data_IF_366620924446
#
_entry.id   IF_366620924446
#
_cell.length_a   1.000
_cell.length_b   1.000
_cell.length_c   1.000
_cell.angle_alpha   90.00
_cell.angle_beta   90.00
_cell.angle_gamma   90.00
#
_symmetry.space_group_name_H-M   'P 1'
#
loop_
_entity.id
_entity.type
_entity.pdbx_description
1 polymer ?
#
# COMPACT_ATOMS: atom_id res chain seq x y z
N UNK A 1 13.36 -19.27 -9.78
CA UNK A 1 12.13 -19.07 -8.47
C UNK A 1 11.35 -18.14 -8.49
N UNK A 2 11.84 -17.00 -8.84
CA UNK A 2 10.94 -15.99 -9.27
C UNK A 2 9.55 -15.86 -10.11
N UNK A 3 9.82 -16.50 -11.30
CA UNK A 3 8.49 -17.19 -11.55
C UNK A 3 7.15 -17.66 -10.87
N UNK A 4 7.54 -18.55 -9.74
CA UNK A 4 6.56 -18.59 -8.59
C UNK A 4 6.00 -17.76 -8.48
N UNK A 5 7.29 -16.73 -7.51
CA UNK A 5 6.97 -15.57 -6.14
C UNK A 5 6.13 -14.71 -7.18
N UNK A 6 6.45 -14.64 -8.41
CA UNK A 6 5.38 -13.35 -9.25
C UNK A 6 4.00 -13.87 -9.66
N UNK A 7 3.90 -14.99 -10.05
CA UNK A 7 2.31 -15.91 -10.06
C UNK A 7 1.75 -15.85 -8.73
N UNK A 8 2.59 -16.20 -7.47
CA UNK A 8 1.74 -16.31 -6.40
C UNK A 8 1.31 -14.67 -5.93
N UNK A 9 1.94 -13.64 -6.54
CA UNK A 9 1.75 -12.53 -6.05
C UNK A 9 0.81 -11.89 -6.78
N UNK A 10 0.78 -12.20 -8.12
CA UNK A 10 -0.39 -11.83 -9.17
C UNK A 10 -1.60 -12.18 -8.32
N UNK A 11 -1.53 -13.34 -8.39
CA UNK A 11 -3.10 -14.42 -7.39
C UNK A 11 -3.58 -14.03 -6.43
N UNK A 12 -2.53 -13.02 -5.33
CA UNK A 12 -2.83 -12.25 -4.51
C UNK A 12 -3.69 -11.11 -4.74
N UNK A 13 -3.02 -10.49 -5.76
CA UNK A 13 -3.85 -9.35 -5.99
C UNK A 13 -4.76 -9.03 -6.92
N UNK A 14 -5.01 -10.60 -7.64
CA UNK A 14 -7.02 -10.66 -8.00
C UNK A 14 -7.66 -10.53 -7.50
N UNK A 15 -7.33 -10.82 -6.01
CA UNK A 15 -8.43 -11.26 -4.95
C UNK A 15 -8.93 -9.76 -4.49
N UNK A 16 -8.11 -8.98 -4.71
CA UNK A 16 -8.80 -7.14 -4.99
C UNK A 16 -9.64 -6.76 -5.58
N UNK A 17 -10.49 -7.94 -6.41
CA UNK A 17 -11.86 -7.84 -6.82
C UNK A 17 -13.22 -8.23 -5.89
N UNK A 18 -12.59 -9.09 -4.86
CA UNK A 18 -13.48 -9.59 -3.43
C UNK A 18 -13.12 -8.68 -1.98
N UNK A 19 -14.16 -8.34 -1.97
CA UNK A 19 -13.88 -6.79 -0.37
C UNK A 19 -12.74 -6.90 0.66
N UNK A 20 -12.22 -8.41 0.44
CA UNK A 20 -10.97 -8.67 1.14
C UNK A 20 -9.85 -8.47 0.51
N UNK A 21 -8.88 -7.63 0.75
CA UNK A 21 -7.78 -7.77 -0.32
C UNK A 21 -6.29 -8.90 0.80
N UNK A 22 -5.81 -9.56 -0.05
CA UNK A 22 -4.94 -10.23 0.81
C UNK A 22 -3.55 -9.69 0.78
N UNK A 23 -2.94 -9.73 1.87
CA UNK A 23 -1.50 -9.10 2.04
C UNK A 23 -0.58 -10.06 2.50
N UNK A 24 0.31 -10.76 1.26
CA UNK A 24 1.14 -11.62 1.52
C UNK A 24 2.71 -11.20 1.31
N UNK A 25 3.57 -11.74 2.54
CA UNK A 25 4.83 -11.10 2.36
C UNK A 25 5.87 -12.75 2.08
N UNK A 26 7.00 -12.75 0.32
CA UNK A 26 7.40 -13.99 0.24
C UNK A 26 8.85 -13.67 0.46
N UNK A 27 9.89 -14.79 0.87
CA UNK A 27 11.18 -15.03 0.70
C UNK A 27 11.43 -16.17 0.05
N UNK A 28 12.57 -16.19 -0.56
CA UNK A 28 13.12 -17.30 -1.40
C UNK A 28 14.79 -17.34 -1.33
N UNK A 29 15.21 -18.50 -1.02
CA UNK A 29 16.79 -18.74 -1.55
C UNK A 29 17.08 -19.91 -1.98
N UNK A 30 17.89 -20.13 -2.90
CA UNK A 30 18.26 -20.95 -3.73
C UNK A 30 19.65 -21.66 -2.93
N UNK A 31 20.13 -23.18 -2.85
CA UNK A 31 21.32 -23.43 -2.31
C UNK A 31 21.70 -23.89 -4.38
N UNK A 32 22.91 -23.40 -4.26
CA UNK A 32 23.38 -23.10 -5.34
C UNK A 32 24.68 -24.19 -5.67
N UNK A 33 25.79 -24.20 -4.43
CA UNK A 33 26.47 -25.11 -4.04
C UNK A 33 26.69 -26.15 -3.30
N UNK A 34 27.15 -27.61 -3.17
CA UNK A 34 26.64 -28.64 -2.11
C UNK A 34 27.73 -28.39 -0.93
N UNK A 35 28.05 -27.44 -0.40
CA UNK A 35 28.97 -27.26 0.79
C UNK A 35 28.12 -25.98 1.83
N UNK A 36 27.03 -25.62 0.73
CA UNK A 36 26.47 -24.36 1.45
C UNK A 36 25.69 -24.99 2.80
N UNK A 37 25.40 -24.60 3.72
CA UNK A 37 24.74 -24.80 4.86
C UNK A 37 23.76 -24.27 4.99
N UNK A 38 22.89 -25.30 5.08
CA UNK A 38 20.95 -25.29 4.52
C UNK A 38 20.53 -24.12 5.60
N UNK A 39 20.83 -24.11 6.61
CA UNK A 39 20.10 -23.26 7.93
C UNK A 39 20.47 -21.97 7.59
N UNK A 40 21.75 -21.56 6.78
CA UNK A 40 22.09 -19.96 6.34
C UNK A 40 21.27 -19.94 5.38
N UNK A 41 21.20 -20.57 4.28
CA UNK A 41 19.84 -20.71 2.83
C UNK A 41 18.64 -20.36 3.47
N UNK A 42 17.66 -20.72 4.73
CA UNK A 42 16.62 -20.78 4.93
C UNK A 42 16.59 -19.24 5.91
N UNK A 43 17.79 -19.23 6.89
CA UNK A 43 17.92 -17.43 7.40
C UNK A 43 17.85 -16.54 5.97
N UNK A 44 18.16 -16.77 4.93
CA UNK A 44 18.51 -15.80 3.62
C UNK A 44 17.00 -15.40 3.33
N UNK A 45 16.55 -16.80 3.11
CA UNK A 45 14.79 -17.16 2.56
C UNK A 45 13.96 -15.84 3.68
N UNK A 46 14.14 -16.35 4.96
CA UNK A 46 13.31 -15.79 6.35
C UNK A 46 13.65 -13.63 6.16
N UNK A 47 15.28 -13.74 5.78
CA UNK A 47 15.26 -12.06 5.86
C UNK A 47 14.96 -11.72 4.91
N UNK A 48 14.99 -12.18 3.77
CA UNK A 48 14.00 -12.10 2.18
C UNK A 48 12.54 -11.29 2.38
N UNK A 49 12.25 -12.40 3.00
CA UNK A 49 10.67 -12.47 3.39
C UNK A 49 10.47 -11.22 4.58
N UNK A 50 11.20 -11.18 5.41
CA UNK A 50 10.95 -10.03 6.06
C UNK A 50 11.13 -8.65 5.89
N UNK A 51 12.22 -8.65 5.20
CA UNK A 51 12.28 -7.20 4.13
C UNK A 51 10.79 -6.95 3.35
N UNK A 52 10.34 -7.88 2.43
CA UNK A 52 9.18 -7.87 1.59
C UNK A 52 8.24 -7.19 2.44
N UNK A 53 7.39 -8.27 3.52
CA UNK A 53 6.85 -8.12 5.14
C UNK A 53 6.99 -6.18 5.64
N UNK A 54 8.05 -5.72 5.46
CA UNK A 54 7.89 -4.22 5.63
C UNK A 54 7.35 -3.62 4.47
N UNK A 55 7.90 -4.01 3.09
CA UNK A 55 6.95 -3.28 2.22
C UNK A 55 5.66 -3.04 2.35
N UNK A 56 5.19 -4.63 1.90
CA UNK A 56 4.04 -5.04 2.10
C UNK A 56 2.61 -4.35 3.15
N UNK A 57 3.50 -4.28 4.22
CA UNK A 57 2.68 -3.97 5.30
C UNK A 57 2.39 -2.17 4.86
N UNK A 58 3.96 -1.71 4.43
CA UNK A 58 2.94 -0.55 3.84
C UNK A 58 2.65 -0.01 2.62
N UNK A 59 2.58 -0.75 1.88
CA UNK A 59 1.08 -0.93 1.06
C UNK A 59 -0.09 -1.17 0.98
N UNK A 60 -0.55 -2.25 2.14
CA UNK A 60 -1.96 -2.57 2.67
C UNK A 60 -1.89 -1.40 3.46
N UNK A 61 -1.61 -0.81 4.04
CA UNK A 61 -1.76 0.43 5.12
C UNK A 61 -2.73 1.52 4.01
N UNK A 62 -1.22 2.17 2.99
CA UNK A 62 -1.85 3.20 2.36
C UNK A 62 -3.04 2.66 1.59
N UNK A 63 -3.22 1.55 0.97
CA UNK A 63 -4.29 0.87 0.27
C UNK A 63 -5.78 0.96 1.05
N UNK A 64 -5.60 0.93 2.81
CA UNK A 64 -6.88 0.43 3.44
C UNK A 64 -7.37 2.31 3.82
N UNK A 65 -6.57 3.07 3.98
CA UNK A 65 -6.45 4.58 4.16
C UNK A 65 -7.18 4.95 2.85
N UNK A 66 -6.83 4.67 1.33
CA UNK A 66 -7.03 4.99 0.24
C UNK A 66 -8.44 4.75 0.32
N UNK A 67 -9.20 3.49 0.28
CA UNK A 67 -10.28 2.76 0.38
C UNK A 67 -11.26 3.73 1.23
N UNK A 68 -11.07 3.44 2.05
CA UNK A 68 -11.68 4.73 3.11
C UNK A 68 -11.67 5.94 2.74
N UNK A 69 -11.10 6.65 2.55
CA UNK A 69 -11.32 8.04 2.04
C UNK A 69 -11.87 7.86 0.49
N UNK A 70 -12.22 6.47 -0.31
CA UNK A 70 -13.17 7.03 -1.53
C UNK A 70 -14.29 6.49 -1.37
N UNK A 71 -14.41 5.71 -0.07
CA UNK A 71 -16.01 5.42 0.36
C UNK A 71 -16.43 6.78 0.52
N UNK A 72 -15.40 7.45 1.58
CA UNK A 72 -16.60 8.77 2.11
C UNK A 72 -16.39 9.46 0.81
N UNK A 73 -15.40 9.79 -0.18
CA UNK A 73 -15.99 10.55 -1.50
C UNK A 73 -17.15 10.20 -1.95
N UNK A 74 -17.54 8.50 -2.24
CA UNK A 74 -18.98 8.57 -3.26
C UNK A 74 -19.91 8.49 -2.05
N UNK A 75 -19.72 8.67 -0.78
CA UNK A 75 -20.65 9.36 -0.05
C UNK A 75 -21.05 10.49 0.56
N UNK A 76 -19.82 11.03 -0.03
CA UNK A 76 -19.88 12.51 0.48
C UNK A 76 -20.52 13.10 -0.59
N UNK A 77 -21.99 14.13 -0.73
CA UNK A 77 -22.20 14.90 -1.88
C UNK A 77 -21.30 16.27 -2.20
N UNK A 78 -20.05 15.97 -1.39
CA UNK A 78 -19.31 17.12 -2.11
C UNK A 78 -18.12 17.25 -2.78
N UNK A 79 -17.92 17.41 -3.87
CA UNK A 79 -17.18 16.88 -4.81
C UNK A 79 -15.70 18.02 -5.17
N UNK A 80 -14.57 17.09 -4.76
CA UNK A 80 -13.25 17.94 -4.38
C UNK A 80 -13.16 19.46 -5.16
N UNK A 81 -13.73 20.16 -6.25
CA UNK A 81 -14.04 20.85 -6.82
C UNK A 81 -14.95 21.76 -5.63
N UNK A 82 -15.70 21.54 -4.89
CA UNK A 82 -16.45 22.19 -3.95
C UNK A 82 -16.09 22.30 -3.04
N UNK A 83 -14.94 21.43 -2.50
CA UNK A 83 -13.73 21.51 -0.79
C UNK A 83 -13.00 22.79 -1.58
N UNK A 84 -12.32 22.82 -2.76
CA UNK A 84 -11.45 23.65 -3.49
C UNK A 84 -11.93 25.18 -3.47
N UNK A 85 -13.08 25.14 -3.96
CA UNK A 85 -13.96 26.67 -4.08
C UNK A 85 -14.37 26.73 -2.68
N UNK A 86 -14.89 26.07 -2.02
CA UNK A 86 -14.98 26.32 -0.67
C UNK A 86 -13.51 27.15 0.35
N UNK A 87 -12.18 26.35 -0.07
CA UNK A 87 -10.97 27.06 0.44
C UNK A 87 -10.93 28.49 -0.45
N UNK A 88 -11.26 28.42 -0.95
CA UNK A 88 -10.96 30.04 -1.98
C UNK A 88 -11.91 31.03 -1.56
N UNK A 89 -13.14 30.32 -1.39
CA UNK A 89 -14.42 31.85 -0.57
C UNK A 89 -13.61 31.93 0.69
N UNK A 90 -13.16 31.05 1.62
CA UNK A 90 -12.57 31.08 3.01
C UNK A 90 -11.11 32.27 2.76
N UNK A 91 -10.29 31.74 2.00
CA UNK A 91 -9.34 33.01 1.74
C UNK A 91 -9.43 34.20 0.93
N UNK A 92 -10.53 34.34 0.26
CA UNK A 92 -11.42 35.56 -0.37
C UNK A 92 -11.80 36.41 1.49
N UNK A 93 -12.78 35.35 1.79
CA UNK A 93 -13.15 36.23 2.95
C UNK A 93 -12.12 36.38 3.96
N UNK A 94 -10.92 36.06 4.49
CA UNK A 94 -9.92 36.08 5.25
C UNK A 94 -9.31 37.35 5.05
N UNK A 95 -8.95 38.18 3.13
CA UNK A 95 -8.25 38.92 3.00
C UNK A 95 -9.46 40.24 3.17
N UNK A 96 -10.69 40.02 2.68
CA UNK A 96 -11.37 40.94 3.09
C UNK A 96 -11.44 41.12 4.82
N UNK A 97 -11.60 40.20 5.43
CA UNK A 97 -11.05 40.76 7.25
C UNK A 97 -9.54 41.21 7.70
N UNK A 98 -8.99 41.04 7.01
CA UNK A 98 -7.44 41.94 6.68
C UNK A 98 -6.70 40.47 7.66
N UNK A 99 -7.17 39.45 7.64
CA UNK A 99 -6.62 38.42 8.35
C UNK A 99 -5.34 38.12 7.86
N UNK A 100 -4.34 38.86 8.24
CA UNK A 100 -2.84 38.05 7.77
C UNK A 100 -2.33 36.70 7.86
N UNK A 101 -2.60 35.82 7.23
CA UNK A 101 -2.10 34.54 7.30
C UNK A 101 0.12 34.60 6.58
#
# INVERSE_FOLDING_TARGET
MEKIINRIQKNCEQTNKDQISISLALGAAVKNEENEDLFEIFELADKRMYQQKMSQGKKAKRKLISNILLSLAEKSHEDNFHIQRLKEKAADFADYLKLKT
#
